data_IF_971210961952
#
_entry.id   IF_971210961952
#
_cell.length_a   1.000
_cell.length_b   1.000
_cell.length_c   1.000
_cell.angle_alpha   90.00
_cell.angle_beta   90.00
_cell.angle_gamma   90.00
#
_symmetry.space_group_name_H-M   'P 1'
#
loop_
_entity.id
_entity.type
_entity.pdbx_description
1 polymer ?
#
# COMPACT_ATOMS: atom_id res chain seq x y z
N UNK A 1 4.36 16.20 2.88
CA UNK A 1 4.71 15.62 1.66
C UNK A 1 5.43 14.95 1.63
N UNK A 2 5.57 13.63 0.60
CA UNK A 2 6.30 12.52 0.78
C UNK A 2 7.05 12.98 -0.77
N UNK A 3 8.27 12.55 -0.12
CA UNK A 3 9.74 12.33 -0.77
C UNK A 3 9.61 12.03 -2.33
N UNK A 4 10.20 12.57 -3.00
CA UNK A 4 10.16 12.35 -4.78
C UNK A 4 9.98 10.67 -4.78
N UNK A 5 11.26 9.94 -4.08
CA UNK A 5 11.76 8.67 -3.81
C UNK A 5 10.43 7.86 -3.29
N UNK A 6 9.92 8.37 -1.89
CA UNK A 6 8.94 7.74 -1.36
C UNK A 6 7.00 7.28 -2.12
N UNK A 7 6.96 8.54 -3.12
CA UNK A 7 6.01 8.22 -4.24
C UNK A 7 5.99 7.42 -5.45
N UNK A 8 7.25 7.30 -5.57
CA UNK A 8 7.60 6.31 -6.67
C UNK A 8 7.59 5.04 -6.24
N UNK A 9 8.00 4.34 -5.00
CA UNK A 9 8.06 3.59 -4.50
C UNK A 9 6.73 2.68 -4.53
N UNK A 10 5.71 3.68 -3.72
CA UNK A 10 4.68 3.27 -3.76
C UNK A 10 3.88 2.56 -4.83
N UNK A 11 4.55 3.82 -6.45
CA UNK A 11 3.36 3.51 -7.18
C UNK A 11 4.11 2.22 -8.00
N UNK A 12 5.47 1.48 -7.25
CA UNK A 12 6.20 0.62 -7.93
C UNK A 12 5.49 -0.85 -7.07
N UNK A 13 5.36 -0.62 -5.94
CA UNK A 13 4.84 -1.66 -5.18
C UNK A 13 3.25 -1.79 -5.52
N UNK A 14 2.17 -0.54 -6.14
CA UNK A 14 1.05 -1.40 -6.34
C UNK A 14 1.08 -1.73 -7.52
N UNK A 15 2.04 -1.37 -8.69
CA UNK A 15 2.36 -2.21 -10.26
C UNK A 15 2.28 -4.12 -9.97
N UNK A 16 3.52 -3.77 -8.76
CA UNK A 16 3.81 -5.45 -8.15
C UNK A 16 2.68 -6.33 -7.94
N UNK A 17 1.52 -5.37 -6.96
CA UNK A 17 0.44 -5.72 -6.63
C UNK A 17 -0.38 -6.12 -7.91
N UNK A 18 -0.94 -5.40 -8.70
CA UNK A 18 -1.42 -5.48 -9.91
C UNK A 18 -0.82 -6.64 -10.80
N UNK A 19 0.19 -6.69 -11.09
CA UNK A 19 1.06 -8.26 -11.39
C UNK A 19 0.76 -9.21 -11.12
N UNK A 20 1.18 -9.53 -9.92
CA UNK A 20 0.86 -10.65 -8.86
C UNK A 20 -0.75 -11.04 -9.21
N UNK A 21 -1.73 -9.93 -8.85
CA UNK A 21 -3.51 -10.75 -8.91
C UNK A 21 -3.65 -11.02 -10.36
N UNK A 22 -2.85 -10.67 -11.55
CA UNK A 22 -3.26 -10.42 -13.20
C UNK A 22 -3.62 -12.25 -12.87
N UNK A 23 -2.12 -12.92 -12.62
CA UNK A 23 -2.56 -14.48 -12.85
C UNK A 23 -3.41 -14.87 -11.57
N UNK A 24 -4.39 -14.37 -11.09
CA UNK A 24 -5.62 -14.86 -10.50
C UNK A 24 -4.76 -15.04 -8.49
N UNK A 25 -3.59 -14.78 -8.90
CA UNK A 25 -2.79 -15.86 -7.48
C UNK A 25 -2.92 -14.54 -6.75
N UNK A 26 -2.93 -15.86 -5.22
CA UNK A 26 -3.13 -14.98 -3.77
C UNK A 26 -2.21 -15.79 -2.93
N UNK A 27 -0.94 -14.75 -2.76
CA UNK A 27 0.30 -15.03 -1.77
C UNK A 27 0.88 -14.32 -0.47
N UNK A 28 1.52 -14.63 0.25
CA UNK A 28 1.89 -13.82 1.29
C UNK A 28 2.68 -12.55 0.66
N UNK A 29 3.53 -12.50 -0.74
CA UNK A 29 3.98 -11.33 -0.52
C UNK A 29 3.21 -10.15 -0.91
N UNK A 30 1.23 -10.90 -1.36
CA UNK A 30 0.71 -9.59 -1.24
C UNK A 30 0.31 -8.88 0.02
N UNK A 31 0.18 -9.28 1.17
CA UNK A 31 0.88 -8.91 2.60
C UNK A 31 1.98 -7.94 2.86
N UNK A 32 3.28 -8.46 2.28
CA UNK A 32 4.29 -7.82 2.15
C UNK A 32 4.35 -6.73 1.54
N UNK A 33 3.72 -6.46 0.40
CA UNK A 33 3.59 -5.35 -0.32
C UNK A 33 2.25 -4.45 0.25
N UNK A 34 1.71 -4.81 0.99
CA UNK A 34 0.44 -3.71 1.31
C UNK A 34 1.01 -3.54 2.94
N UNK A 35 1.77 -4.26 3.46
CA UNK A 35 2.86 -3.17 4.90
C UNK A 35 3.67 -2.53 4.20
N UNK A 36 4.10 -2.91 3.21
CA UNK A 36 5.74 -1.86 2.93
C UNK A 36 5.00 -0.78 2.41
N UNK A 37 3.19 -0.78 1.75
CA UNK A 37 2.51 1.08 1.78
C UNK A 37 2.51 1.51 2.65
N UNK A 38 1.75 0.48 3.69
CA UNK A 38 1.80 1.57 4.64
C UNK A 38 2.87 1.76 5.41
N UNK A 39 4.28 1.54 5.34
CA UNK A 39 5.41 1.67 6.08
C UNK A 39 5.92 3.50 5.60
N UNK A 40 5.01 3.16 4.16
CA UNK A 40 5.81 4.39 2.94
C UNK A 40 4.64 5.78 2.95
N UNK A 41 3.56 5.76 4.00
CA UNK A 41 2.52 6.44 4.21
C UNK A 41 3.32 7.32 4.98
N UNK A 42 2.80 8.56 5.18
CA UNK A 42 3.16 10.02 5.87
C UNK A 42 2.31 9.26 7.27
N UNK A 43 2.86 9.61 8.86
CA UNK A 43 2.33 9.35 9.94
C UNK A 43 0.98 9.96 10.28
N UNK A 44 0.51 11.16 9.23
CA UNK A 44 -0.62 11.93 9.09
C UNK A 44 -1.49 11.08 8.34
N UNK A 45 -1.02 10.05 7.55
CA UNK A 45 -1.58 9.91 6.12
C UNK A 45 -2.40 8.47 6.63
N UNK A 46 -4.04 8.41 6.67
CA UNK A 46 -4.43 6.92 6.84
C UNK A 46 -4.57 5.97 5.72
N UNK A 47 -4.82 5.08 6.07
CA UNK A 47 -5.07 3.57 5.59
C UNK A 47 -6.54 3.72 5.31
N UNK A 48 -6.41 3.49 3.65
CA UNK A 48 -7.68 3.01 3.33
C UNK A 48 -8.62 1.85 3.31
N UNK A 49 -9.84 2.46 3.87
CA UNK A 49 -10.47 1.15 4.21
C UNK A 49 -10.71 0.42 3.14
N UNK A 50 -10.49 0.18 2.10
CA UNK A 50 -10.24 -0.79 1.06
C UNK A 50 -8.67 -1.64 0.91
N UNK A 51 -7.63 -0.71 1.48
CA UNK A 51 -6.66 -1.27 1.69
C UNK A 51 -6.36 -2.34 2.65
N UNK A 52 -7.07 -1.96 4.18
CA UNK A 52 -7.84 -3.00 5.08
C UNK A 52 -8.54 -4.30 4.91
N UNK A 53 -9.21 -3.78 4.31
CA UNK A 53 -10.26 -5.05 3.33
C UNK A 53 -9.05 -6.17 2.61
N UNK A 54 -8.59 -5.48 2.03
CA UNK A 54 -7.36 -6.44 1.23
C UNK A 54 -6.74 -6.66 1.46
N UNK A 55 -6.08 -6.34 2.97
CA UNK A 55 -5.17 -7.25 3.78
C UNK A 55 -5.61 -8.63 4.68
N UNK A 56 -6.81 -8.06 4.90
CA UNK A 56 -7.61 -9.08 5.85
C UNK A 56 -7.96 -10.21 4.84
N UNK A 57 -8.55 -9.84 3.89
CA UNK A 57 -9.30 -11.27 3.35
C UNK A 57 -7.65 -11.89 2.10
N UNK A 58 -6.70 -11.44 1.83
CA UNK A 58 -5.26 -12.00 1.40
C UNK A 58 -4.89 -12.60 2.59
N UNK A 59 -5.08 -12.20 3.74
CA UNK A 59 -4.36 -13.02 5.25
C UNK A 59 -5.96 -14.23 5.30
N UNK A 60 -6.50 -14.38 5.22
CA UNK A 60 -7.40 -15.18 4.83
C UNK A 60 -7.57 -16.54 3.97
N UNK A 61 -7.53 -16.04 2.52
CA UNK A 61 -7.26 -16.52 2.04
C UNK A 61 -5.95 -17.49 2.18
N UNK A 62 -4.69 -16.73 2.28
CA UNK A 62 -3.61 -17.79 2.35
C UNK A 62 -3.45 -18.33 3.33
N UNK A 63 -4.27 -18.41 4.49
CA UNK A 63 -4.77 -19.39 5.60
C UNK A 63 -5.93 -20.51 5.48
N UNK A 64 -7.12 -20.18 5.01
CA UNK A 64 -7.86 -21.14 4.48
C UNK A 64 -7.70 -22.31 3.23
N UNK A 65 -7.21 -21.52 2.48
CA UNK A 65 -6.63 -22.67 0.87
C UNK A 65 -6.19 -23.75 1.85
N UNK A 66 -5.17 -23.92 2.82
CA UNK A 66 -4.75 -25.19 3.04
C UNK A 66 -5.57 -26.34 3.94
N UNK A 67 -7.09 -25.77 4.05
CA UNK A 67 -7.87 -26.54 4.24
C UNK A 67 -8.74 -27.53 3.28
N UNK A 68 -8.45 -26.91 1.79
CA UNK A 68 -9.31 -27.40 0.61
C UNK A 68 -8.07 -27.94 -0.21
N UNK A 69 -6.77 -27.57 0.12
CA UNK A 69 -5.76 -28.43 -0.49
C UNK A 69 -4.96 -29.27 0.83
N UNK A 70 -5.41 -29.93 1.35
CA UNK A 70 -4.26 -31.49 1.67
C UNK A 70 -3.48 -31.88 1.32
N UNK A 71 -3.33 -31.28 0.22
CA UNK A 71 -2.22 -32.35 -0.54
C UNK A 71 -0.62 -31.88 0.09
N UNK A 72 0.33 -32.88 0.37
CA UNK A 72 1.61 -32.65 0.90
C UNK A 72 2.92 -32.12 -0.06
N UNK A 73 2.27 -31.87 -1.35
CA UNK A 73 2.99 -31.56 -2.80
C UNK A 73 3.01 -30.11 -2.63
N UNK A 74 2.24 -29.18 -1.77
CA UNK A 74 2.07 -27.83 -1.77
C UNK A 74 2.60 -27.19 -0.28
N UNK A 75 3.84 -27.58 -0.16
CA UNK A 75 4.95 -27.22 0.80
C UNK A 75 4.59 -26.25 1.50
N UNK A 76 2.90 -26.50 2.47
CA UNK A 76 2.38 -25.77 3.47
C UNK A 76 1.13 -26.68 4.27
N UNK A 77 0.85 -26.38 5.61
CA UNK A 77 -0.24 -27.07 6.39
C UNK A 77 -0.87 -25.29 6.71
N UNK A 78 -2.11 -25.36 7.05
CA UNK A 78 -2.83 -24.87 7.65
C UNK A 78 -2.40 -24.11 8.92
N UNK A 79 -1.62 -25.14 9.76
CA UNK A 79 -1.17 -24.73 11.32
C UNK A 79 0.43 -23.82 11.07
N UNK A 80 0.56 -24.50 9.87
CA UNK A 80 2.29 -23.48 9.63
C UNK A 80 1.69 -21.95 8.82
N UNK A 81 0.63 -21.96 8.14
CA UNK A 81 -0.03 -20.77 7.73
C UNK A 81 -0.16 -19.72 9.15
N UNK A 82 -1.25 -20.48 9.63
CA UNK A 82 -1.67 -19.61 11.20
C UNK A 82 -0.34 -19.08 12.33
N UNK A 83 0.58 -19.92 12.41
CA UNK A 83 1.27 -19.09 12.96
C UNK A 83 2.09 -17.95 12.43
N UNK A 84 2.30 -18.20 10.98
CA UNK A 84 3.57 -16.92 10.44
C UNK A 84 2.46 -15.75 10.26
N UNK A 85 1.33 -16.06 9.92
CA UNK A 85 0.11 -15.35 9.60
C UNK A 85 -0.32 -14.62 10.77
N UNK A 86 -1.30 -15.12 11.85
CA UNK A 86 -1.65 -15.15 12.86
C UNK A 86 -1.22 -14.64 13.97
N UNK A 87 -0.41 -15.80 14.34
CA UNK A 87 0.02 -15.45 15.23
C UNK A 87 1.07 -14.56 15.54
N UNK A 88 2.49 -14.53 14.50
CA UNK A 88 3.32 -13.52 14.35
C UNK A 88 3.04 -12.45 13.24
N UNK A 89 2.53 -12.47 12.45
CA UNK A 89 2.41 -11.11 11.71
C UNK A 89 1.50 -10.14 11.94
N UNK A 90 -0.09 -10.94 12.33
CA UNK A 90 -0.89 -10.03 12.55
C UNK A 90 -0.92 -9.63 14.14
N UNK A 91 -0.72 -10.38 14.91
CA UNK A 91 0.01 -9.77 16.49
C UNK A 91 0.63 -8.87 16.25
N UNK A 92 1.52 -8.71 15.69
CA UNK A 92 2.78 -8.21 15.19
C UNK A 92 1.92 -6.45 15.07
N UNK A 93 1.11 -6.62 14.31
CA UNK A 93 0.39 -5.46 13.87
C UNK A 93 -0.44 -4.76 14.64
N UNK A 94 -1.00 -5.24 16.03
CA UNK A 94 -1.56 -5.53 17.42
C UNK A 94 -0.93 -4.72 18.01
N UNK A 95 0.45 -5.04 18.19
CA UNK A 95 1.09 -4.72 19.01
C UNK A 95 1.63 -3.53 18.89
N UNK A 96 2.12 -3.22 17.77
CA UNK A 96 2.93 -1.88 16.94
C UNK A 96 1.70 -0.93 16.92
N UNK A 97 0.49 -0.85 17.20
CA UNK A 97 -0.51 0.05 16.73
C UNK A 97 -0.59 0.36 15.11
N UNK A 98 -0.45 -0.96 14.14
CA UNK A 98 -0.15 -0.86 12.89
C UNK A 98 -1.83 -0.22 12.28
N UNK A 99 -1.94 0.70 11.77
CA UNK A 99 -2.93 1.02 10.90
C UNK A 99 -3.91 0.24 9.99
N UNK A 100 -3.22 -1.29 9.46
CA UNK A 100 -3.50 -2.22 9.29
C UNK A 100 -4.48 -2.94 9.80
N UNK A 101 -4.23 -3.08 11.13
CA UNK A 101 -4.55 -3.68 12.04
C UNK A 101 -6.46 -3.81 12.04
N UNK A 102 -7.27 -4.28 12.31
CA UNK A 102 -8.94 -4.10 12.22
C UNK A 102 -9.52 -5.13 13.21
N UNK A 103 -10.46 -4.69 13.60
CA UNK A 103 -11.53 -5.95 14.52
C UNK A 103 -11.61 -7.05 13.64
N UNK A 104 -11.75 -6.69 11.95
CA UNK A 104 -12.04 -7.79 11.03
C UNK A 104 -11.18 -9.17 11.08
N UNK A 105 -9.61 -8.75 11.41
CA UNK A 105 -8.25 -9.24 11.82
C UNK A 105 -8.74 -9.78 12.67
N UNK A 106 -8.93 -9.22 14.22
CA UNK A 106 -8.97 -10.08 15.27
C UNK A 106 -9.72 -10.86 15.12
N UNK A 107 -11.40 -10.81 14.81
CA UNK A 107 -12.35 -11.82 14.53
C UNK A 107 -11.44 -13.06 13.78
N UNK A 108 -11.29 -12.71 12.96
CA UNK A 108 -11.20 -13.85 11.82
C UNK A 108 -9.24 -14.55 12.53
N UNK A 109 -8.78 -14.15 13.72
CA UNK A 109 -7.78 -14.55 14.40
C UNK A 109 -8.22 -15.76 15.17
N UNK A 110 -9.35 -15.09 16.11
CA UNK A 110 -10.38 -15.63 17.00
C UNK A 110 -10.98 -17.32 16.58
N UNK A 111 -11.70 -16.77 15.00
CA UNK A 111 -12.26 -18.30 14.43
C UNK A 111 -11.39 -19.12 14.20
N UNK A 112 -10.11 -18.80 13.72
CA UNK A 112 -8.99 -19.53 13.14
C UNK A 112 -8.64 -20.65 13.69
N UNK A 113 -8.34 -19.98 15.70
CA UNK A 113 -8.04 -20.79 16.47
C UNK A 113 -9.10 -21.65 16.60
N UNK A 114 -10.45 -21.32 16.96
CA UNK A 114 -11.24 -22.27 17.63
C UNK A 114 -11.71 -23.29 15.98
N UNK A 115 -11.22 -22.71 14.60
CA UNK A 115 -11.08 -24.28 13.32
C UNK A 115 -10.01 -25.09 13.53
N UNK A 116 -9.35 -25.08 14.86
CA UNK A 116 -8.66 -26.46 14.77
C UNK A 116 -9.80 -27.12 15.34
N UNK A 117 -10.13 -27.12 16.28
CA UNK A 117 -11.24 -27.97 17.41
C UNK A 117 -12.11 -28.28 16.84
N UNK A 118 -13.44 -27.15 16.13
CA UNK A 118 -14.38 -26.94 15.81
C UNK A 118 -14.71 -27.45 13.99
N UNK A 119 -14.92 -28.47 14.23
CA UNK A 119 -15.26 -29.11 12.28
C UNK A 119 -16.09 -28.23 12.01
N UNK A 120 -16.92 -27.88 12.25
CA UNK A 120 -18.43 -26.96 11.73
C UNK A 120 -17.77 -25.39 11.61
N UNK A 121 -16.61 -25.12 11.92
CA UNK A 121 -16.32 -23.18 11.68
C UNK A 121 -15.33 -23.74 10.74
N UNK A 122 -14.54 -25.37 10.84
CA UNK A 122 -13.67 -25.49 9.31
C UNK A 122 -14.55 -25.88 8.36
N UNK A 123 -15.77 -26.18 7.96
CA UNK A 123 -16.44 -26.52 7.37
C UNK A 123 -16.99 -24.71 6.70
N UNK A 124 -17.20 -24.40 7.23
CA UNK A 124 -17.71 -22.57 7.33
C UNK A 124 -16.89 -22.01 6.41
N UNK A 125 -15.70 -22.43 7.06
CA UNK A 125 -14.43 -21.11 6.68
C UNK A 125 -13.96 -21.81 5.41
N UNK A 126 -14.26 -23.02 4.78
CA UNK A 126 -13.93 -23.92 3.60
C UNK A 126 -15.02 -23.72 2.53
N UNK A 127 -16.23 -23.49 3.04
CA UNK A 127 -17.19 -22.94 2.33
C UNK A 127 -16.97 -21.12 1.62
N UNK A 128 -16.38 -20.88 2.19
CA UNK A 128 -16.30 -19.21 2.19
C UNK A 128 -15.41 -19.67 0.35
N UNK A 129 -15.96 -18.65 -0.26
CA UNK A 129 -14.90 -18.21 -1.72
C UNK A 129 -13.78 -17.09 -1.30
N UNK A 130 -12.99 -17.64 -0.46
CA UNK A 130 -11.93 -16.29 -0.04
C UNK A 130 -10.64 -16.43 -0.86
N UNK A 131 -10.43 -16.81 -1.65
CA UNK A 131 -9.94 -16.73 -2.90
C UNK A 131 -10.56 -15.33 -4.00
N UNK A 132 -11.65 -15.55 -4.41
CA UNK A 132 -12.50 -14.33 -4.89
C UNK A 132 -12.52 -13.05 -4.17
N UNK A 133 -12.76 -13.57 -3.12
CA UNK A 133 -13.04 -12.53 -1.62
C UNK A 133 -11.77 -11.80 -1.65
N UNK A 134 -10.11 -11.87 -1.55
CA UNK A 134 -9.28 -11.83 -1.53
C UNK A 134 -9.14 -10.95 -3.05
N UNK A 135 -9.27 -11.73 -4.31
CA UNK A 135 -8.67 -10.98 -5.62
C UNK A 135 -9.89 -9.40 -5.83
N UNK A 136 -11.58 -9.74 -5.13
CA UNK A 136 -12.08 -8.59 -5.46
C UNK A 136 -11.59 -7.62 -4.48
N UNK A 137 -11.05 -7.76 -3.19
CA UNK A 137 -10.99 -6.80 -2.51
C UNK A 137 -9.58 -6.05 -3.14
N UNK A 138 -8.38 -6.81 -2.97
CA UNK A 138 -7.32 -5.76 -3.72
C UNK A 138 -7.38 -5.24 -5.09
N UNK A 139 -8.12 -5.91 -5.70
CA UNK A 139 -8.80 -5.20 -7.36
C UNK A 139 -9.32 -4.01 -6.56
N UNK A 140 -10.13 -3.41 -5.73
CA UNK A 140 -11.12 -2.27 -5.26
C UNK A 140 -10.24 -1.57 -4.68
N UNK A 141 -8.72 -1.69 -3.71
CA UNK A 141 -7.62 -1.33 -3.72
C UNK A 141 -7.03 -0.48 -4.31
N UNK A 142 -6.61 -1.34 -5.39
CA UNK A 142 -5.49 -1.33 -6.51
C UNK A 142 -6.34 0.07 -7.54
N UNK A 143 -7.86 0.20 -7.50
CA UNK A 143 -8.58 1.09 -8.38
C UNK A 143 -8.58 2.67 -7.09
N UNK A 144 -8.53 2.65 -5.79
CA UNK A 144 -8.29 3.53 -5.60
C UNK A 144 -6.77 3.99 -5.20
N UNK A 145 -5.93 3.18 -5.30
CA UNK A 145 -4.38 3.51 -4.62
C UNK A 145 -4.09 4.16 -6.26
N UNK A 146 -4.88 3.78 -7.46
CA UNK A 146 -4.14 4.49 -8.89
C UNK A 146 -4.76 6.20 -8.90
N UNK A 147 -5.93 6.25 -8.18
CA UNK A 147 -6.43 7.25 -8.20
C UNK A 147 -5.43 8.31 -7.62
N UNK A 148 -4.84 7.81 -6.67
CA UNK A 148 -4.05 8.93 -5.52
C UNK A 148 -2.66 9.09 -6.24
N UNK A 149 -2.26 7.99 -6.67
CA UNK A 149 -1.12 7.96 -7.52
C UNK A 149 -1.46 8.90 -8.83
N UNK A 150 -2.03 8.76 -9.30
CA UNK A 150 -2.41 10.14 -10.33
C UNK A 150 -2.29 11.42 -9.82
N UNK A 151 -2.65 11.70 -8.64
CA UNK A 151 -3.05 13.51 -8.21
C UNK A 151 -1.42 13.32 -7.29
N UNK A 152 -0.86 12.60 -6.83
CA UNK A 152 0.64 13.23 -6.22
C UNK A 152 1.26 13.40 -7.45
N UNK A 153 1.17 12.61 -8.32
CA UNK A 153 2.17 12.25 -9.82
C UNK A 153 2.15 14.18 -10.22
N UNK A 154 1.03 14.23 -10.36
CA UNK A 154 0.58 15.80 -10.72
C UNK A 154 1.31 16.83 -10.49
N UNK A 155 0.89 16.90 -8.34
CA UNK A 155 1.17 17.70 -8.15
C UNK A 155 2.92 18.01 -7.84
N UNK A 156 3.69 16.56 -8.06
CA UNK A 156 5.06 16.25 -7.64
C UNK A 156 5.38 16.84 -8.95
N UNK A 157 4.84 16.45 -10.37
CA UNK A 157 5.80 17.43 -11.88
C UNK A 157 5.17 18.96 -11.67
N UNK A 158 4.22 19.71 -10.92
CA UNK A 158 4.03 20.82 -10.93
C UNK A 158 5.18 21.37 -10.04
N UNK A 159 5.81 21.17 -8.88
CA UNK A 159 6.51 21.44 -8.06
C UNK A 159 8.04 21.31 -8.79
N UNK A 160 8.33 20.27 -9.65
CA UNK A 160 9.85 20.43 -10.23
C UNK A 160 9.59 21.53 -11.44
N UNK A 161 8.94 21.76 -11.94
CA UNK A 161 8.16 23.29 -13.16
C UNK A 161 8.79 24.51 -12.24
N UNK A 162 8.33 24.58 -10.51
CA UNK A 162 8.89 25.77 -10.09
C UNK A 162 10.38 26.04 -9.82
N UNK A 163 11.17 24.81 -9.57
CA UNK A 163 12.54 25.00 -9.20
C UNK A 163 13.18 25.11 -10.63
N UNK A 164 13.15 25.85 -11.88
CA UNK A 164 13.75 25.71 -12.82
C UNK A 164 13.74 26.79 -13.35
N UNK A 165 13.06 28.14 -12.63
CA UNK A 165 13.23 29.79 -13.69
C UNK A 165 13.80 30.78 -12.22
N UNK A 166 14.92 29.91 -12.29
CA UNK A 166 16.10 31.81 -11.20
C UNK A 166 16.94 31.78 -12.00
N UNK A 167 17.09 32.34 -13.24
CA UNK A 167 18.20 32.58 -14.43
C UNK A 167 18.47 33.97 -14.15
N UNK A 168 19.49 34.38 -13.18
CA UNK A 168 19.54 35.87 -12.71
C UNK A 168 19.84 36.97 -13.59
N UNK A 169 18.64 37.97 -13.73
CA UNK A 169 19.84 39.01 -14.42
C UNK A 169 20.01 40.20 -13.02
N UNK A 170 21.31 40.06 -12.45
CA UNK A 170 21.80 41.12 -12.09
C UNK A 170 22.46 42.46 -12.84
N UNK A 171 22.25 43.26 -12.18
CA UNK A 171 22.41 44.68 -13.16
C UNK A 171 23.90 44.87 -12.74
N UNK A 172 24.33 45.18 -14.80
CA UNK A 172 25.97 45.56 -14.69
C UNK A 172 25.65 47.06 -15.03
N UNK A 173 26.37 48.04 -14.21
CA UNK A 173 26.74 49.41 -14.11
C UNK A 173 27.48 49.78 -15.58
N UNK A 174 27.46 50.66 -16.10
CA UNK A 174 28.30 51.70 -16.57
C UNK A 174 28.46 53.35 -16.30
N UNK A 175 29.09 53.97 -15.74
CA UNK A 175 28.89 55.36 -15.41
C UNK A 175 30.37 55.90 -16.34
N UNK A 176 29.47 57.07 -16.40
CA UNK A 176 30.60 58.45 -17.38
C UNK A 176 30.22 58.86 -18.41
N UNK A 177 30.15 59.67 -18.80
CA UNK A 177 30.17 61.14 -18.10
C UNK A 177 29.69 62.71 -19.32
N UNK A 178 29.76 63.66 -18.58
CA UNK A 178 29.66 64.62 -19.39
C UNK A 178 28.96 65.49 -20.77
N UNK A 179 28.47 66.13 -20.53
CA UNK A 179 28.22 67.58 -21.37
C UNK A 179 27.45 68.62 -20.95
N UNK A 180 27.30 69.71 -20.46
CA UNK A 180 26.72 70.90 -20.77
C UNK A 180 26.67 71.16 -22.11
N UNK A 181 24.67 72.22 -21.47
CA UNK A 181 24.56 72.80 -22.23
C UNK A 181 23.67 73.90 -22.22
N UNK A 182 23.58 75.15 -21.50
CA UNK A 182 22.16 75.93 -21.24
C UNK A 182 21.71 76.68 -22.43
N UNK A 183 20.50 76.70 -22.47
CA UNK A 183 19.95 77.66 -22.92
C UNK A 183 18.39 77.58 -22.40
N UNK A 184 18.51 78.99 -22.72
CA UNK A 184 16.69 79.95 -21.93
C UNK A 184 16.21 80.51 -23.38
N UNK A 185 14.36 80.20 -23.47
CA UNK A 185 14.29 80.81 -24.07
C UNK A 185 12.19 80.85 -23.65
#
# INVERSE_FOLDING_TARGET
MSTPIEWMRRAMLIRIIEYEVSDASVSETLLDNLELIEKLKEEEEEVSDTMKSAYCAVALECTVKYFVCESVVIGGNFSSARERIWRARVTRLEMEHSKLFTLDLKAHKEELEVAITSPVIRRSLIALNTRNAALGSVSNYLRDAWTLVQVSGAVAGAGVHKLGVDSGAGPHTHGLGSGAGLHTG
#
